data_IF_984717024455
#
_entry.id   IF_984717024455
#
_cell.length_a   1.000
_cell.length_b   1.000
_cell.length_c   1.000
_cell.angle_alpha   90.00
_cell.angle_beta   90.00
_cell.angle_gamma   90.00
#
_symmetry.space_group_name_H-M   'P 1'
#
loop_
_entity.id
_entity.type
_entity.pdbx_description
1 polymer ?
#
# COMPACT_ATOMS: atom_id res chain seq x y z
N UNK A 1 16.14 0.74 0.22
CA UNK A 1 16.38 -0.26 0.45
C UNK A 1 14.38 -1.27 -0.12
N UNK A 2 14.25 -1.57 -1.48
CA UNK A 2 12.78 -1.60 -1.25
C UNK A 2 12.54 -3.37 -1.00
N UNK A 3 11.37 -2.95 -0.30
CA UNK A 3 11.23 -4.46 0.23
C UNK A 3 9.73 -5.04 -0.57
N UNK A 4 11.05 -5.35 -1.66
CA UNK A 4 10.02 -6.67 -2.89
C UNK A 4 10.85 -7.87 -2.73
N UNK A 5 10.21 -9.04 -1.95
CA UNK A 5 10.72 -10.25 -1.78
C UNK A 5 10.16 -11.00 -2.86
N UNK A 6 11.68 -11.06 -3.94
CA UNK A 6 11.53 -12.67 -4.41
C UNK A 6 11.06 -14.04 -3.89
N UNK A 7 10.08 -14.57 -4.39
CA UNK A 7 10.18 -16.23 -3.48
C UNK A 7 10.67 -16.79 -4.10
N UNK A 8 11.61 -17.87 -4.26
CA UNK A 8 12.01 -18.95 -5.49
C UNK A 8 11.85 -20.05 -4.88
N UNK A 9 10.81 -20.85 -6.01
CA UNK A 9 10.06 -22.05 -5.70
C UNK A 9 11.09 -23.37 -5.21
N UNK A 10 10.86 -23.41 -3.86
CA UNK A 10 11.50 -24.24 -3.88
C UNK A 10 10.92 -26.04 -3.59
N UNK A 11 11.08 -26.51 -4.98
CA UNK A 11 10.88 -28.10 -5.12
C UNK A 11 11.36 -28.71 -4.09
N UNK A 12 10.44 -29.83 -3.45
CA UNK A 12 10.92 -30.07 -1.83
C UNK A 12 10.27 -31.37 -1.61
N UNK A 13 10.71 -32.64 -1.73
CA UNK A 13 10.65 -34.01 -1.54
C UNK A 13 9.61 -34.16 -0.34
N UNK A 14 8.57 -35.03 -0.31
CA UNK A 14 7.65 -35.31 0.22
C UNK A 14 8.11 -37.44 1.09
N UNK A 15 8.50 -36.50 2.59
CA UNK A 15 8.90 -37.63 3.48
C UNK A 15 7.47 -37.80 4.18
N UNK A 16 7.01 -39.06 4.41
CA UNK A 16 5.57 -39.50 4.67
C UNK A 16 5.95 -39.45 6.81
N UNK A 17 5.84 -39.06 7.29
CA UNK A 17 5.80 -39.37 8.36
C UNK A 17 4.84 -38.88 9.52
N UNK A 18 4.31 -39.98 9.71
CA UNK A 18 2.90 -39.56 10.60
C UNK A 18 2.88 -39.33 11.99
N UNK A 19 2.85 -37.95 12.27
CA UNK A 19 3.24 -37.25 13.45
C UNK A 19 2.00 -36.24 13.91
N UNK A 20 1.03 -36.61 14.55
CA UNK A 20 -0.18 -35.29 15.33
C UNK A 20 0.18 -33.51 14.61
N UNK A 21 -1.07 -33.57 13.92
CA UNK A 21 -1.54 -32.45 13.26
C UNK A 21 -1.60 -31.15 14.02
N UNK A 22 0.02 -30.48 14.51
CA UNK A 22 -0.18 -29.22 15.14
C UNK A 22 0.29 -28.13 14.09
N UNK A 23 -0.16 -27.56 13.26
CA UNK A 23 -0.06 -26.54 12.27
C UNK A 23 0.60 -25.34 13.14
N UNK A 24 1.76 -25.73 13.11
CA UNK A 24 3.31 -24.16 13.87
C UNK A 24 2.75 -23.35 12.49
N UNK A 25 1.97 -22.32 12.78
CA UNK A 25 2.02 -20.70 11.60
C UNK A 25 3.66 -20.55 11.43
N UNK A 26 4.37 -20.71 10.96
CA UNK A 26 5.76 -20.46 10.46
C UNK A 26 5.38 -18.89 9.78
N UNK A 27 4.91 -18.01 10.73
CA UNK A 27 5.08 -16.78 10.28
C UNK A 27 6.27 -16.47 10.63
N UNK A 28 7.03 -16.31 9.35
CA UNK A 28 8.78 -15.34 8.96
C UNK A 28 8.59 -14.93 9.26
N UNK A 29 9.28 -13.69 9.84
CA UNK A 29 9.56 -12.62 10.96
C UNK A 29 10.16 -11.62 9.72
N UNK A 30 9.49 -10.79 9.62
CA UNK A 30 9.52 -9.75 8.54
C UNK A 30 11.26 -9.36 8.97
N UNK A 31 12.55 -9.02 8.45
CA UNK A 31 13.59 -8.36 8.73
C UNK A 31 13.23 -6.72 9.03
N UNK A 32 13.92 -6.70 10.14
CA UNK A 32 13.52 -5.08 11.16
C UNK A 32 13.86 -4.28 10.46
N UNK A 33 13.54 -4.05 8.62
CA UNK A 33 14.18 -2.63 8.38
C UNK A 33 12.92 -2.11 7.45
N UNK A 34 11.89 -3.27 7.10
CA UNK A 34 10.67 -2.32 6.56
C UNK A 34 9.93 -1.97 7.15
N UNK A 35 9.03 -1.01 7.12
CA UNK A 35 7.84 0.00 7.81
C UNK A 35 6.63 -0.72 8.32
N UNK A 36 5.95 -1.02 9.02
CA UNK A 36 4.66 -1.85 8.71
C UNK A 36 3.89 -1.11 8.05
N UNK A 37 3.31 -1.50 7.13
CA UNK A 37 1.98 -1.54 6.68
C UNK A 37 0.34 -1.17 6.71
N UNK A 38 0.09 -0.58 7.15
CA UNK A 38 -1.43 -0.61 7.63
C UNK A 38 -2.24 -1.28 6.33
N UNK A 39 -2.91 -2.37 6.20
CA UNK A 39 -3.16 -2.94 4.94
C UNK A 39 -4.46 -2.35 4.72
N UNK A 40 -5.25 -2.63 3.57
CA UNK A 40 -6.60 -2.34 3.14
C UNK A 40 -7.43 -2.83 3.87
N UNK A 41 -7.41 -3.94 4.82
CA UNK A 41 -8.97 -4.59 5.09
C UNK A 41 -8.50 -3.84 6.66
N UNK A 42 -7.07 -3.04 7.00
CA UNK A 42 -7.53 -2.41 8.76
C UNK A 42 -7.69 -1.31 8.36
N UNK A 43 -7.94 -0.18 7.14
CA UNK A 43 -8.43 1.06 7.41
C UNK A 43 -9.81 0.82 6.53
N UNK A 44 -10.54 -0.15 6.32
CA UNK A 44 -11.45 -0.20 6.00
C UNK A 44 -12.02 0.25 4.12
N UNK A 45 -10.82 -0.06 3.53
CA UNK A 45 -11.06 0.15 2.37
C UNK A 45 -11.79 -0.46 1.20
N UNK A 46 -12.88 0.24 0.72
CA UNK A 46 -13.54 -0.08 -0.50
C UNK A 46 -12.79 -1.17 -1.59
N UNK A 47 -13.96 -2.06 -2.18
CA UNK A 47 -13.06 -3.01 -3.52
C UNK A 47 -12.61 -1.91 -4.67
N UNK A 48 -11.90 -2.26 -5.07
CA UNK A 48 -11.64 -1.45 -6.65
C UNK A 48 -12.17 -2.27 -7.88
N UNK A 49 -12.85 -1.21 -8.62
CA UNK A 49 -13.91 -1.24 -9.48
C UNK A 49 -13.27 -1.87 -10.50
N UNK A 50 -11.68 -1.46 -11.20
CA UNK A 50 -10.86 -2.34 -11.45
C UNK A 50 -9.89 -2.39 -11.70
N UNK A 51 -9.23 -3.52 -11.88
CA UNK A 51 -7.41 -4.01 -11.23
C UNK A 51 -6.83 -4.05 -12.57
N UNK A 52 -5.79 -3.04 -12.50
CA UNK A 52 -4.33 -3.18 -13.34
C UNK A 52 -3.46 -3.18 -13.10
N UNK A 53 -2.66 -4.72 -13.49
CA UNK A 53 -1.38 -4.90 -13.12
C UNK A 53 0.12 -4.14 -13.56
N UNK A 54 0.59 -3.59 -12.31
CA UNK A 54 1.61 -3.26 -12.84
C UNK A 54 2.94 -4.11 -12.90
N UNK A 55 3.74 -3.65 -14.55
CA UNK A 55 5.09 -4.42 -14.65
C UNK A 55 6.34 -4.26 -13.56
N UNK A 56 6.69 -5.32 -12.95
CA UNK A 56 7.95 -5.08 -12.04
C UNK A 56 9.21 -5.68 -12.98
N UNK A 57 10.17 -4.93 -12.30
CA UNK A 57 10.76 -3.84 -11.50
C UNK A 57 9.56 -2.60 -12.00
N UNK A 58 9.59 -1.58 -11.16
CA UNK A 58 8.86 -0.23 -11.58
C UNK A 58 10.31 0.78 -11.34
N UNK A 59 10.26 1.72 -11.99
CA UNK A 59 11.38 2.45 -12.05
C UNK A 59 11.52 3.76 -11.63
N UNK A 60 10.39 4.34 -11.06
CA UNK A 60 10.23 5.79 -10.66
C UNK A 60 9.64 5.48 -8.91
N UNK A 61 9.79 6.75 -8.22
CA UNK A 61 8.61 6.86 -7.64
C UNK A 61 8.16 8.35 -7.36
N UNK A 62 6.88 8.77 -7.67
CA UNK A 62 6.62 10.02 -7.73
C UNK A 62 6.08 10.51 -6.42
N UNK A 63 6.35 11.07 -5.41
CA UNK A 63 5.99 12.31 -4.32
C UNK A 63 4.57 12.93 -4.47
N UNK A 64 4.19 12.86 -3.31
CA UNK A 64 2.90 14.00 -3.50
C UNK A 64 2.67 14.18 -2.14
N UNK A 65 1.64 15.26 -2.26
CA UNK A 65 0.40 15.54 -0.78
C UNK A 65 -0.85 15.68 -0.82
N UNK A 66 -1.73 15.45 -0.40
CA UNK A 66 -3.22 14.81 -0.88
C UNK A 66 -3.79 15.95 -0.70
N UNK A 67 -3.02 17.22 -0.09
CA UNK A 67 -3.87 18.11 -0.07
C UNK A 67 -5.26 18.07 0.70
N UNK A 68 -5.13 17.55 2.17
CA UNK A 68 -6.29 17.68 3.09
C UNK A 68 -5.52 17.71 4.26
N UNK A 69 -5.96 18.02 5.32
CA UNK A 69 -5.77 18.18 6.84
C UNK A 69 -5.38 16.79 6.97
N UNK A 70 -3.90 17.32 7.83
CA UNK A 70 -2.72 16.47 8.58
C UNK A 70 -3.78 15.30 9.62
N UNK A 71 -3.02 14.33 9.97
CA UNK A 71 -3.74 13.66 11.15
C UNK A 71 -2.49 12.38 11.74
N UNK A 72 -2.53 12.34 13.21
CA UNK A 72 -1.29 11.46 13.60
C UNK A 72 -2.16 10.06 13.99
N UNK A 73 -3.31 10.53 14.72
CA UNK A 73 -3.71 9.26 15.65
C UNK A 73 -4.32 8.33 14.23
N UNK A 74 -4.56 7.18 14.71
CA UNK A 74 -4.30 5.80 13.51
C UNK A 74 -6.15 6.17 13.25
N UNK A 75 -6.79 6.08 14.53
CA UNK A 75 -8.55 6.38 13.75
C UNK A 75 -8.80 7.44 12.83
N UNK A 76 -8.38 8.63 13.07
CA UNK A 76 -8.70 10.01 12.62
C UNK A 76 -7.90 9.03 11.43
N UNK A 77 -6.70 8.89 10.92
CA UNK A 77 -6.04 8.86 9.74
C UNK A 77 -6.82 7.77 8.85
N UNK A 78 -7.32 6.46 9.24
CA UNK A 78 -8.13 6.20 8.77
C UNK A 78 -9.36 6.08 7.67
N UNK A 79 -9.81 7.13 8.40
CA UNK A 79 -11.36 7.93 8.38
C UNK A 79 -10.84 8.94 6.50
N UNK A 80 -9.29 9.35 7.16
CA UNK A 80 -8.96 10.63 6.09
C UNK A 80 -8.73 9.69 4.51
N UNK A 81 -7.82 8.64 5.21
CA UNK A 81 -7.79 7.54 3.96
C UNK A 81 -8.94 7.01 3.13
N UNK A 82 -9.94 6.76 3.70
CA UNK A 82 -10.89 5.92 3.29
C UNK A 82 -12.08 7.75 2.33
N UNK A 83 -12.12 8.95 2.94
CA UNK A 83 -12.80 9.32 2.67
C UNK A 83 -11.62 9.95 1.32
N UNK A 84 -10.25 10.26 1.22
CA UNK A 84 -9.81 10.27 -0.05
C UNK A 84 -10.00 9.01 -0.98
N UNK A 85 -10.27 7.91 -1.10
CA UNK A 85 -10.86 6.87 -1.57
C UNK A 85 -11.71 6.98 -2.20
N UNK A 86 -13.19 7.38 -1.54
CA UNK A 86 -14.10 7.64 -1.33
C UNK A 86 -14.97 8.62 -2.50
N UNK A 87 -13.37 10.14 -2.64
CA UNK A 87 -13.36 10.97 -3.41
C UNK A 87 -12.95 10.72 -5.31
N UNK A 88 -11.79 9.85 -4.60
CA UNK A 88 -11.12 9.30 -5.94
C UNK A 88 -12.46 8.36 -6.80
N UNK A 89 -12.88 7.65 -6.61
CA UNK A 89 -14.08 6.90 -7.00
C UNK A 89 -15.29 7.25 -6.91
N UNK A 90 -15.38 8.42 -6.28
CA UNK A 90 -17.02 8.98 -6.26
C UNK A 90 -17.07 9.67 -7.61
N UNK A 91 -16.27 10.80 -7.48
CA UNK A 91 -16.07 12.30 -7.94
C UNK A 91 -15.06 11.76 -9.39
N UNK A 92 -14.05 11.01 -9.21
CA UNK A 92 -13.02 11.40 -9.91
C UNK A 92 -13.30 10.18 -11.06
N UNK A 93 -14.05 8.83 -10.63
CA UNK A 93 -14.50 8.06 -10.96
C UNK A 93 -13.23 6.88 -11.59
N UNK A 94 -11.85 7.28 -10.70
CA UNK A 94 -11.13 6.08 -10.58
C UNK A 94 -11.75 4.65 -10.16
N UNK A 95 -10.71 4.10 -10.19
CA UNK A 95 -10.79 2.41 -9.55
C UNK A 95 -10.16 2.33 -8.44
N UNK A 96 -10.05 3.24 -7.80
CA UNK A 96 -9.51 2.90 -6.36
C UNK A 96 -9.27 4.20 -6.07
N UNK A 97 -8.50 4.35 -5.02
CA UNK A 97 -7.49 5.74 -4.11
C UNK A 97 -6.49 5.64 -5.40
N UNK A 98 -5.89 6.83 -5.94
CA UNK A 98 -4.87 6.84 -6.71
C UNK A 98 -3.20 6.57 -6.17
N UNK A 99 -3.24 6.51 -5.23
CA UNK A 99 -2.37 6.43 -4.52
C UNK A 99 -1.52 4.87 -4.20
N UNK A 100 -0.07 4.32 -4.12
CA UNK A 100 0.29 2.92 -4.08
C UNK A 100 -0.07 3.06 -2.45
N UNK A 101 1.08 4.45 -2.07
CA UNK A 101 1.18 4.45 -0.22
C UNK A 101 0.81 5.58 0.08
N UNK A 102 0.04 5.71 1.35
CA UNK A 102 -0.10 7.10 1.69
C UNK A 102 0.83 6.89 3.12
N UNK A 103 1.56 8.46 3.93
CA UNK A 103 1.82 8.32 5.04
C UNK A 103 1.56 9.60 5.89
N UNK A 104 0.98 9.16 6.76
CA UNK A 104 0.83 10.43 7.74
C UNK A 104 1.63 11.16 8.62
N UNK A 105 1.36 11.77 9.61
CA UNK A 105 2.30 12.75 10.27
C UNK A 105 3.21 11.97 10.67
N UNK A 106 2.67 11.69 11.63
CA UNK A 106 3.11 9.36 12.80
C UNK A 106 3.80 8.65 12.17
N UNK A 107 4.01 8.93 10.88
CA UNK A 107 4.92 7.70 10.15
C UNK A 107 3.78 6.73 9.91
N UNK A 108 3.22 6.21 10.12
CA UNK A 108 1.91 5.36 9.78
C UNK A 108 1.72 5.40 8.48
N UNK A 109 2.10 3.94 7.55
CA UNK A 109 2.02 3.56 6.06
C UNK A 109 0.55 3.03 5.98
N UNK A 110 -0.11 3.39 5.09
CA UNK A 110 -1.40 3.21 4.70
C UNK A 110 -1.11 2.38 3.33
N UNK A 111 -1.65 1.18 3.12
CA UNK A 111 -1.55 0.98 2.06
C UNK A 111 -2.52 1.50 0.93
N UNK A 112 -2.27 1.93 -0.05
CA UNK A 112 -3.46 2.09 -0.91
C UNK A 112 -3.62 1.32 -2.21
N UNK A 113 -3.43 1.48 -3.55
CA UNK A 113 -3.49 0.73 -4.49
C UNK A 113 -2.23 -0.22 -4.68
N UNK A 114 -1.37 -0.61 -3.74
CA UNK A 114 -0.22 -1.01 -3.22
C UNK A 114 0.43 -1.55 -4.35
N UNK A 115 1.48 -2.64 -4.16
CA UNK A 115 2.67 -2.36 -5.16
C UNK A 115 2.41 -3.31 -6.11
N UNK A 116 1.59 -3.99 -6.52
CA UNK A 116 1.72 -5.03 -7.78
C UNK A 116 0.52 -4.14 -9.03
N UNK A 117 0.18 -3.00 -9.02
CA UNK A 117 -1.15 -2.07 -9.02
C UNK A 117 -0.90 -1.05 -9.66
N UNK A 118 -1.34 -0.58 -10.85
CA UNK A 118 -1.13 0.51 -11.56
C UNK A 118 -2.20 1.83 -10.88
N UNK A 119 -1.52 2.56 -10.70
CA UNK A 119 -2.39 3.97 -9.69
C UNK A 119 -2.90 4.65 -10.58
N UNK A 120 -3.44 5.82 -10.18
CA UNK A 120 -3.73 6.92 -10.92
C UNK A 120 -3.38 8.74 -10.54
N UNK A 121 -2.20 8.05 -9.89
CA UNK A 121 -1.97 9.61 -9.08
C UNK A 121 -1.27 10.76 -10.23
N UNK A 122 -0.34 10.30 -11.10
CA UNK A 122 0.64 10.96 -12.02
C UNK A 122 0.17 10.92 -13.62
N UNK A 123 -0.34 11.54 -14.32
CA UNK A 123 -0.76 11.05 -15.41
C UNK A 123 0.95 10.79 -16.86
N UNK A 124 1.09 9.74 -16.95
CA UNK A 124 2.00 9.36 -18.10
C UNK A 124 2.98 8.49 -17.22
N UNK A 125 2.80 8.38 -15.72
CA UNK A 125 3.64 7.94 -14.74
C UNK A 125 3.01 6.83 -14.04
N UNK A 126 1.83 6.48 -13.93
CA UNK A 126 1.03 5.48 -13.58
C UNK A 126 1.81 3.77 -13.37
N UNK A 127 2.07 3.62 -14.97
CA UNK A 127 2.23 2.34 -15.02
C UNK A 127 3.91 2.23 -15.09
N UNK A 128 4.28 3.10 -14.66
CA UNK A 128 6.03 3.30 -13.98
C UNK A 128 6.81 3.68 -13.19
N UNK A 129 5.57 3.75 -12.13
CA UNK A 129 6.35 4.38 -10.79
C UNK A 129 5.14 3.75 -9.60
N UNK A 130 5.85 3.91 -8.54
CA UNK A 130 5.14 4.44 -7.13
C UNK A 130 4.79 5.50 -6.64
N UNK A 131 3.53 5.70 -6.38
CA UNK A 131 3.04 7.04 -6.17
C UNK A 131 3.04 6.93 -4.68
N UNK A 132 4.14 7.68 -3.81
CA UNK A 132 3.56 8.29 -2.34
C UNK A 132 2.96 9.13 -2.16
N UNK A 133 2.16 9.29 -1.21
CA UNK A 133 1.00 10.39 -0.86
C UNK A 133 1.46 10.90 0.71
N UNK A 134 1.94 12.31 0.48
CA UNK A 134 1.55 12.68 2.23
C UNK A 134 0.53 12.97 3.07
N UNK A 135 0.10 12.60 3.58
CA UNK A 135 -1.16 13.04 4.10
C UNK A 135 -1.24 14.58 4.82
N UNK A 136 -1.50 15.35 4.22
CA UNK A 136 -1.55 16.75 4.49
C UNK A 136 -1.68 17.61 3.07
N UNK A 137 -1.26 19.16 3.74
CA UNK A 137 -0.84 20.22 2.59
C UNK A 137 -0.12 20.59 3.16
N UNK A 138 1.11 20.27 2.09
CA UNK A 138 2.77 21.13 2.38
C UNK A 138 3.21 22.29 1.68
N UNK A 139 2.07 22.93 0.81
CA UNK A 139 2.87 24.14 0.75
C UNK A 139 4.06 24.89 1.27
N UNK A 140 3.34 25.37 2.06
CA UNK A 140 4.20 25.97 3.05
C UNK A 140 5.00 25.74 4.44
N UNK A 141 4.72 24.27 4.73
CA UNK A 141 5.24 23.23 5.75
C UNK A 141 5.84 22.21 5.41
N UNK A 142 6.51 21.57 6.11
CA UNK A 142 7.02 20.22 5.62
C UNK A 142 5.86 19.35 6.65
N UNK A 143 6.69 18.01 5.92
CA UNK A 143 5.34 16.95 5.92
C UNK A 143 6.65 16.44 7.76
#
# INVERSE_FOLDING_TARGET
MFCLKFKPFLAGLVVLLLVSSFTVDVSAAEPADCPKIIKREQWGAQKSTNVTYQVMPVQYVVIHHTATVTCDEMPICKNIVRSIQDAHQSMNKWSDIGYNFLIANGGNVYEGIGWHRVGAHTRGYNSKSIGIAFIGDFSEELP
#
